data_IF_488011993506
#
_entry.id   IF_488011993506
#
_cell.length_a   1.000
_cell.length_b   1.000
_cell.length_c   1.000
_cell.angle_alpha   90.00
_cell.angle_beta   90.00
_cell.angle_gamma   90.00
#
_symmetry.space_group_name_H-M   'P 1'
#
loop_
_entity.id
_entity.type
_entity.pdbx_description
1 polymer ?
#
# COMPACT_ATOMS: atom_id res chain seq x y z
N UNK A 1 -8.72 23.82 34.39
CA UNK A 1 -7.05 24.09 34.56
C UNK A 1 -5.94 22.91 35.86
N UNK A 2 -6.54 22.35 36.83
CA UNK A 2 -5.64 21.98 37.96
C UNK A 2 -4.85 20.53 37.09
N UNK A 3 -5.39 19.95 36.18
CA UNK A 3 -3.97 19.02 35.77
C UNK A 3 -3.21 19.29 34.73
N UNK A 4 -3.15 20.31 34.35
CA UNK A 4 -2.00 20.77 33.61
C UNK A 4 -0.46 20.83 34.22
N UNK A 5 -0.61 21.72 35.23
CA UNK A 5 0.99 21.91 36.24
C UNK A 5 1.48 20.54 37.01
N UNK A 6 0.65 19.60 37.39
CA UNK A 6 1.71 18.14 37.72
C UNK A 6 1.98 17.27 36.79
N UNK A 7 1.07 17.67 35.57
CA UNK A 7 1.43 16.88 34.13
C UNK A 7 2.73 17.39 33.61
N UNK A 8 2.42 18.72 33.56
CA UNK A 8 4.42 19.74 33.20
C UNK A 8 5.33 19.54 33.71
N UNK A 9 5.03 19.36 35.29
CA UNK A 9 6.14 18.65 35.81
C UNK A 9 6.93 17.33 36.30
N UNK A 10 5.73 16.36 36.26
CA UNK A 10 6.16 15.23 35.57
C UNK A 10 7.08 15.15 33.95
N UNK A 11 6.49 15.41 33.06
CA UNK A 11 7.12 15.26 32.05
C UNK A 11 8.76 16.40 32.03
N UNK A 12 8.44 17.49 32.42
CA UNK A 12 10.01 18.01 32.64
C UNK A 12 11.24 17.12 33.74
N UNK A 13 10.64 16.59 34.51
CA UNK A 13 11.28 15.62 35.32
C UNK A 13 11.95 14.27 34.60
N UNK A 14 10.70 13.74 33.84
CA UNK A 14 11.22 12.94 33.10
C UNK A 14 12.17 13.07 32.17
N UNK A 15 11.77 14.09 31.04
CA UNK A 15 12.93 14.59 30.28
C UNK A 15 13.98 15.18 30.95
N UNK A 16 14.16 15.42 32.16
CA UNK A 16 15.38 16.36 32.85
C UNK A 16 16.42 14.59 33.30
N UNK A 17 15.53 14.05 33.53
CA UNK A 17 16.44 12.37 33.70
C UNK A 17 16.72 11.81 32.48
N UNK A 18 16.72 11.95 31.29
CA UNK A 18 16.41 11.65 30.16
C UNK A 18 17.90 11.89 29.52
N UNK A 19 17.83 13.15 29.32
CA UNK A 19 18.97 14.34 29.70
C UNK A 19 20.26 13.81 29.91
N UNK A 20 20.10 13.37 31.57
CA UNK A 20 21.19 13.12 32.28
C UNK A 20 21.99 11.65 32.18
N UNK A 21 20.70 11.19 31.40
CA UNK A 21 20.67 9.48 31.01
C UNK A 21 21.41 8.81 29.81
N UNK A 22 21.02 9.51 28.81
CA UNK A 22 21.02 8.78 27.60
C UNK A 22 21.78 9.76 26.47
N UNK A 23 22.00 9.70 25.32
CA UNK A 23 22.90 10.52 24.80
C UNK A 23 22.04 10.98 23.75
N UNK A 24 22.05 12.69 23.44
CA UNK A 24 21.37 13.49 23.05
C UNK A 24 20.20 13.23 21.45
N UNK A 25 21.15 12.30 20.88
CA UNK A 25 20.43 11.68 19.55
C UNK A 25 18.82 11.01 20.16
N UNK A 26 18.70 10.45 21.23
CA UNK A 26 17.36 9.49 21.90
C UNK A 26 16.96 10.41 22.14
N UNK A 27 17.29 11.46 23.08
CA UNK A 27 16.52 12.39 24.00
C UNK A 27 15.60 13.07 22.74
N UNK A 28 16.39 13.40 21.50
CA UNK A 28 15.78 14.47 20.68
C UNK A 28 14.73 13.68 19.79
N UNK A 29 15.10 12.43 19.55
CA UNK A 29 14.28 10.75 19.08
C UNK A 29 12.76 11.23 19.97
N UNK A 30 13.21 11.15 20.63
CA UNK A 30 11.88 10.93 22.32
C UNK A 30 11.35 12.25 22.60
N UNK A 31 11.64 13.08 21.96
CA UNK A 31 10.91 14.74 21.86
C UNK A 31 10.39 14.71 20.90
N UNK A 32 10.63 14.32 19.86
CA UNK A 32 10.17 14.27 18.61
C UNK A 32 9.14 13.39 18.61
N UNK A 33 8.90 12.26 18.97
CA UNK A 33 7.78 11.40 19.06
C UNK A 33 6.60 11.04 20.11
N UNK A 34 7.37 12.06 20.90
CA UNK A 34 6.51 12.88 21.71
C UNK A 34 5.54 14.08 21.23
N UNK A 35 6.04 15.00 20.57
CA UNK A 35 5.36 15.75 19.54
C UNK A 35 4.71 15.46 18.58
N UNK A 36 4.91 14.45 18.08
CA UNK A 36 4.10 13.90 17.13
C UNK A 36 3.19 12.91 17.91
N UNK A 37 2.95 12.61 18.49
CA UNK A 37 1.84 11.67 18.87
C UNK A 37 1.12 12.77 19.69
N UNK A 38 1.05 13.58 20.32
CA UNK A 38 0.66 14.34 20.84
C UNK A 38 -0.29 15.34 20.41
N UNK A 39 0.70 15.53 18.24
CA UNK A 39 0.00 16.16 17.21
C UNK A 39 -0.94 15.64 16.71
N UNK A 40 -0.73 14.02 16.72
CA UNK A 40 -2.08 12.92 15.99
C UNK A 40 -2.83 13.24 17.07
N UNK A 41 -2.94 13.05 18.36
CA UNK A 41 -4.01 12.92 19.13
C UNK A 41 -5.31 13.82 19.34
N UNK A 42 -4.34 15.10 19.11
CA UNK A 42 -5.10 16.43 18.85
C UNK A 42 -5.61 16.09 17.58
N UNK A 43 -4.97 15.84 16.62
CA UNK A 43 -5.68 16.13 14.81
C UNK A 43 -5.22 14.29 14.47
N UNK A 44 -6.06 13.51 14.38
CA UNK A 44 -6.39 12.18 13.98
C UNK A 44 -5.62 12.22 12.84
N UNK A 45 -6.33 12.88 11.69
CA UNK A 45 -5.71 13.32 10.16
C UNK A 45 -4.45 13.43 10.30
N UNK A 46 -3.60 14.04 10.72
CA UNK A 46 -2.07 13.78 11.41
C UNK A 46 -1.29 12.59 10.81
N UNK A 47 -2.05 11.59 11.80
CA UNK A 47 -1.64 10.28 11.59
C UNK A 47 -1.46 9.57 10.83
N UNK A 48 -2.95 9.83 10.19
CA UNK A 48 -3.14 9.31 8.33
C UNK A 48 -2.01 10.03 7.66
N UNK A 49 -2.02 11.10 7.45
CA UNK A 49 -1.27 11.70 6.44
C UNK A 49 0.33 11.30 6.88
N UNK A 50 0.74 11.00 7.84
CA UNK A 50 2.13 10.65 8.42
C UNK A 50 2.62 9.38 7.89
N UNK A 51 1.35 8.63 7.95
CA UNK A 51 1.23 7.06 7.81
C UNK A 51 1.64 6.93 5.95
N UNK A 52 1.09 8.02 5.27
CA UNK A 52 0.88 8.00 4.01
C UNK A 52 2.87 8.48 3.49
N UNK A 53 3.37 9.26 4.12
CA UNK A 53 4.41 9.50 4.04
C UNK A 53 4.85 8.60 4.32
N UNK A 54 5.06 8.29 6.11
CA UNK A 54 6.23 6.85 6.43
C UNK A 54 6.48 5.56 5.77
N UNK A 55 4.61 5.11 5.51
CA UNK A 55 4.65 3.73 5.04
C UNK A 55 4.47 3.69 3.21
N UNK A 56 5.46 4.77 2.59
CA UNK A 56 5.75 4.38 1.60
C UNK A 56 7.18 4.78 0.96
N UNK A 57 7.80 5.56 2.25
CA UNK A 57 9.29 5.95 2.82
C UNK A 57 10.07 4.34 2.98
N UNK A 58 9.53 4.03 4.20
CA UNK A 58 10.15 3.06 5.40
C UNK A 58 9.34 2.24 6.01
N UNK A 59 8.72 1.65 5.12
CA UNK A 59 7.36 0.69 5.49
C UNK A 59 7.75 -0.56 6.85
N UNK A 60 8.75 -0.77 6.54
CA UNK A 60 9.84 -1.69 7.98
C UNK A 60 10.64 -1.46 8.98
N UNK A 61 10.61 0.32 9.17
CA UNK A 61 11.19 0.94 10.10
C UNK A 61 10.22 0.48 11.49
N UNK A 62 11.18 -0.50 12.40
CA UNK A 62 10.78 -0.91 13.79
C UNK A 62 11.34 -0.02 14.78
N UNK A 63 9.93 -0.23 16.18
CA UNK A 63 10.29 0.42 17.40
C UNK A 63 10.25 -0.43 18.13
N UNK A 64 10.90 -0.48 19.25
CA UNK A 64 10.71 -1.50 20.53
C UNK A 64 9.38 -0.68 21.06
N UNK A 65 8.45 -1.18 21.70
CA UNK A 65 7.43 -0.71 22.47
C UNK A 65 6.65 -1.76 23.27
N UNK A 66 7.56 -2.80 24.24
CA UNK A 66 7.34 -4.09 24.74
C UNK A 66 7.18 -5.00 23.64
N UNK A 67 6.54 -4.81 22.35
CA UNK A 67 6.55 -5.78 20.77
C UNK A 67 7.18 -4.71 20.51
N UNK A 68 7.91 -5.23 19.06
CA UNK A 68 8.32 -5.35 18.33
C UNK A 68 7.38 -4.64 17.38
N UNK A 69 7.14 -3.55 16.65
CA UNK A 69 5.75 -2.80 15.70
C UNK A 69 6.74 -1.91 14.82
N UNK A 70 5.85 -2.13 13.85
CA UNK A 70 6.25 -1.07 12.62
C UNK A 70 6.01 0.25 12.79
N UNK A 71 7.10 1.57 12.68
CA UNK A 71 6.23 2.95 12.65
C UNK A 71 4.70 3.30 12.06
N UNK A 72 4.85 2.79 10.93
CA UNK A 72 3.67 2.55 10.29
C UNK A 72 2.18 2.02 11.16
N UNK A 73 2.58 0.84 11.62
CA UNK A 73 1.21 0.17 12.09
C UNK A 73 1.09 0.64 13.80
N UNK A 74 2.32 1.48 14.17
CA UNK A 74 2.03 2.46 15.53
C UNK A 74 1.12 3.60 15.00
N UNK A 75 1.50 4.06 14.12
CA UNK A 75 1.01 5.14 13.36
C UNK A 75 -0.75 4.94 13.20
N UNK A 76 -0.91 4.01 12.57
CA UNK A 76 -2.22 3.99 12.02
C UNK A 76 -2.94 3.35 13.70
N UNK A 77 -2.35 2.40 14.36
CA UNK A 77 -2.83 2.58 15.97
C UNK A 77 -3.53 3.70 16.47
N UNK A 78 -1.78 4.26 16.96
CA UNK A 78 -2.87 6.01 17.31
C UNK A 78 -3.47 6.51 16.35
N UNK A 79 -3.55 6.69 15.09
CA UNK A 79 -4.68 7.26 14.15
C UNK A 79 -6.01 6.84 14.76
N UNK A 80 -6.25 5.59 15.03
CA UNK A 80 -7.38 5.34 15.86
C UNK A 80 -7.78 5.64 16.86
N UNK A 81 -6.72 5.12 18.00
CA UNK A 81 -7.05 5.46 19.57
C UNK A 81 -7.51 7.08 19.28
N UNK A 82 -6.35 7.81 18.74
CA UNK A 82 -6.75 9.22 18.68
C UNK A 82 -8.40 9.56 18.00
N UNK A 83 -8.50 8.90 17.17
CA UNK A 83 -10.08 9.09 16.46
C UNK A 83 -11.04 8.98 17.38
N UNK A 84 -11.19 7.44 18.16
CA UNK A 84 -11.97 6.80 19.05
C UNK A 84 -12.43 7.77 20.11
N UNK A 85 -11.07 8.58 20.96
CA UNK A 85 -11.09 9.36 21.99
C UNK A 85 -11.70 10.51 22.02
N UNK A 86 -11.49 11.25 20.03
CA UNK A 86 -12.52 12.33 19.57
C UNK A 86 -13.89 12.03 19.85
N UNK A 87 -13.74 10.86 19.36
CA UNK A 87 -15.50 10.18 19.26
C UNK A 87 -16.04 9.92 20.38
N UNK A 88 -15.25 9.62 21.33
CA UNK A 88 -16.11 9.55 23.03
C UNK A 88 -16.20 11.24 23.51
N UNK A 89 -14.95 11.77 23.06
CA UNK A 89 -15.64 13.73 23.84
C UNK A 89 -16.01 14.49 23.13
N UNK A 90 -16.59 13.94 21.79
CA UNK A 90 -17.30 14.79 20.84
C UNK A 90 -18.56 14.30 20.70
N UNK A 91 -19.78 14.48 21.26
CA UNK A 91 -20.85 14.55 21.08
C UNK A 91 -21.59 14.49 19.49
N UNK A 92 -20.61 14.90 18.35
CA UNK A 92 -21.10 15.08 17.30
C UNK A 92 -20.19 14.37 16.03
N UNK A 93 -19.83 13.32 16.45
CA UNK A 93 -19.02 12.45 15.27
C UNK A 93 -20.32 11.28 14.21
N UNK A 94 -21.46 12.01 13.47
CA UNK A 94 -21.60 11.40 12.74
C UNK A 94 -21.10 10.16 12.31
N UNK A 95 -21.27 8.67 12.69
CA UNK A 95 -20.72 7.53 11.85
C UNK A 95 -20.83 7.70 10.47
N UNK A 96 -20.19 7.65 9.85
CA UNK A 96 -20.88 7.44 7.99
C UNK A 96 -21.29 5.53 8.17
N UNK A 97 -22.42 5.85 7.04
CA UNK A 97 -23.40 4.82 7.07
C UNK A 97 -22.72 3.78 6.08
N UNK A 98 -22.37 2.58 6.60
CA UNK A 98 -21.70 1.72 5.65
C UNK A 98 -21.95 1.02 4.38
N UNK A 99 -21.38 1.26 3.90
CA UNK A 99 -21.37 0.68 2.29
C UNK A 99 -21.27 -0.73 2.24
N UNK A 100 -21.79 -1.33 1.44
CA UNK A 100 -21.73 -3.27 1.15
C UNK A 100 -20.19 -3.51 1.12
N UNK A 101 -19.15 -2.92 0.29
CA UNK A 101 -18.19 -3.72 0.50
C UNK A 101 -17.43 -3.25 1.88
N UNK A 102 -17.77 -1.89 2.73
CA UNK A 102 -17.56 -1.84 4.29
C UNK A 102 -18.28 -3.01 4.71
N UNK A 103 -19.23 -3.61 4.56
CA UNK A 103 -19.83 -4.68 5.15
C UNK A 103 -19.20 -5.96 5.36
N UNK A 104 -18.85 -6.18 3.96
CA UNK A 104 -18.31 -7.50 3.39
C UNK A 104 -16.72 -7.55 4.11
N UNK A 105 -15.83 -6.56 3.93
CA UNK A 105 -15.07 -6.51 4.89
C UNK A 105 -14.98 -6.82 6.25
N UNK A 106 -16.01 -6.07 6.74
CA UNK A 106 -15.92 -6.22 8.32
C UNK A 106 -16.63 -8.04 8.48
N UNK A 107 -17.64 -8.70 8.01
CA UNK A 107 -17.25 -9.81 7.59
C UNK A 107 -15.97 -10.55 7.45
N UNK A 108 -15.32 -10.47 6.71
CA UNK A 108 -14.00 -11.24 6.08
C UNK A 108 -12.94 -10.69 7.60
N UNK A 109 -12.94 -9.78 7.98
CA UNK A 109 -12.18 -9.45 9.28
C UNK A 109 -12.55 -9.78 10.29
N UNK A 110 -14.77 -10.48 10.94
CA UNK A 110 -14.67 -11.61 12.04
C UNK A 110 -14.71 -12.61 11.40
N UNK A 111 -14.77 -12.92 10.51
CA UNK A 111 -14.29 -14.45 10.08
C UNK A 111 -12.98 -15.17 10.06
N UNK A 112 -12.19 -14.13 10.08
CA UNK A 112 -10.84 -13.81 10.14
C UNK A 112 -10.44 -14.95 11.61
N UNK A 113 -11.01 -14.55 12.66
CA UNK A 113 -10.77 -15.03 13.78
C UNK A 113 -11.23 -16.44 14.04
N UNK A 114 -11.55 -17.29 13.35
CA UNK A 114 -11.89 -18.21 13.18
C UNK A 114 -10.42 -19.03 12.30
N UNK A 115 -10.23 -18.81 11.64
CA UNK A 115 -8.43 -19.34 11.17
C UNK A 115 -7.95 -19.12 12.26
N UNK A 116 -8.02 -17.62 12.17
CA UNK A 116 -6.68 -17.52 13.96
C UNK A 116 -6.48 -18.47 14.97
N UNK A 117 -7.78 -18.73 15.39
CA UNK A 117 -7.67 -19.83 16.43
C UNK A 117 -7.55 -21.05 16.33
N UNK A 118 -8.36 -21.18 14.95
CA UNK A 118 -7.60 -22.66 14.36
C UNK A 118 -5.82 -22.88 14.33
N UNK A 119 -4.99 -21.92 13.44
CA UNK A 119 -3.93 -21.88 13.63
C UNK A 119 -3.22 -21.86 14.51
N UNK A 120 -3.89 -21.26 15.55
CA UNK A 120 -3.16 -21.05 16.90
C UNK A 120 -2.92 -22.25 17.92
N UNK A 121 -4.01 -23.10 17.44
CA UNK A 121 -4.46 -25.06 18.64
C UNK A 121 -3.52 -25.36 17.12
N UNK A 122 -3.61 -25.65 15.71
CA UNK A 122 -3.20 -26.81 15.05
C UNK A 122 -1.79 -26.77 14.91
N UNK A 123 -1.23 -25.59 14.62
CA UNK A 123 0.22 -25.03 14.28
C UNK A 123 1.26 -25.19 15.21
N UNK A 124 2.08 -25.87 15.25
CA UNK A 124 3.07 -26.24 16.05
C UNK A 124 4.64 -25.46 15.71
N UNK A 125 4.56 -24.06 16.04
CA UNK A 125 5.74 -23.61 15.63
C UNK A 125 6.00 -22.37 16.41
N UNK A 126 6.76 -21.56 16.68
CA UNK A 126 6.82 -20.20 17.40
C UNK A 126 6.97 -18.91 16.31
N UNK A 127 5.87 -18.06 17.12
CA UNK A 127 5.20 -17.07 16.61
C UNK A 127 4.40 -16.45 17.29
N UNK A 128 3.56 -15.38 17.29
CA UNK A 128 3.05 -14.48 18.23
C UNK A 128 1.66 -13.93 17.12
N UNK A 129 0.76 -15.57 16.94
CA UNK A 129 -0.26 -15.20 16.85
C UNK A 129 -1.35 -13.98 16.57
N UNK A 130 -1.69 -13.79 18.06
CA UNK A 130 -2.59 -12.58 18.53
C UNK A 130 -1.93 -11.47 17.82
N UNK A 131 -1.10 -10.83 18.10
CA UNK A 131 0.02 -10.03 17.47
C UNK A 131 -0.43 -9.45 15.86
N UNK A 132 0.26 -10.49 15.24
CA UNK A 132 -0.22 -10.66 13.79
C UNK A 132 -1.48 -10.55 13.40
N UNK A 133 -2.32 -10.99 14.01
CA UNK A 133 -3.61 -11.06 14.05
C UNK A 133 -4.54 -9.74 13.80
N UNK A 134 -3.79 -9.35 14.88
CA UNK A 134 -4.55 -7.79 15.37
C UNK A 134 -3.63 -6.83 14.43
N UNK A 135 -2.49 -6.51 14.46
CA UNK A 135 -1.63 -6.03 13.24
C UNK A 135 -2.34 -6.21 11.86
N UNK A 136 -2.55 -6.91 11.35
CA UNK A 136 -3.37 -7.46 10.17
C UNK A 136 -4.73 -6.74 10.07
N UNK A 137 -5.64 -6.57 10.98
CA UNK A 137 -6.67 -6.34 11.67
C UNK A 137 -6.64 -4.65 11.19
N UNK A 138 -5.50 -4.09 11.98
CA UNK A 138 -5.35 -2.65 11.58
C UNK A 138 -5.24 -2.03 10.08
N UNK A 139 -4.42 -2.87 9.97
CA UNK A 139 -4.34 -2.55 8.40
C UNK A 139 -5.46 -2.76 7.52
N UNK A 140 -5.92 -3.36 7.63
CA UNK A 140 -7.28 -3.62 6.91
C UNK A 140 -8.34 -2.23 7.40
N UNK A 141 -8.10 -1.72 8.64
CA UNK A 141 -9.26 -1.06 9.14
C UNK A 141 -8.89 0.48 8.66
N UNK A 142 -7.61 0.55 8.01
CA UNK A 142 -7.29 1.72 7.03
C UNK A 142 -8.40 2.00 5.89
N UNK A 143 -9.51 1.22 5.77
CA UNK A 143 -10.62 1.59 4.48
C UNK A 143 -11.49 2.37 5.42
N UNK A 144 -11.67 2.18 6.61
CA UNK A 144 -12.33 3.15 7.30
C UNK A 144 -12.16 4.50 7.82
N UNK A 145 -10.75 4.47 8.05
CA UNK A 145 -10.37 5.68 8.21
C UNK A 145 -10.37 6.42 7.15
N UNK A 146 -10.32 6.37 5.98
CA UNK A 146 -10.83 7.34 4.79
C UNK A 146 -12.22 8.41 4.79
N UNK A 147 -13.37 7.42 5.18
CA UNK A 147 -14.48 8.62 4.91
C UNK A 147 -14.50 9.16 6.68
N UNK A 148 -14.08 8.98 7.44
CA UNK A 148 -14.01 9.82 8.53
C UNK A 148 -13.13 10.63 8.68
N UNK A 149 -11.73 10.36 8.17
CA UNK A 149 -10.57 11.61 8.40
C UNK A 149 -10.37 12.18 6.33
N UNK A 150 -10.87 11.79 5.93
CA UNK A 150 -10.73 12.64 4.65
C UNK A 150 -12.01 12.64 3.91
N UNK A 151 -12.23 13.75 4.46
CA UNK A 151 -13.88 14.33 4.43
C UNK A 151 -13.71 15.65 2.84
N UNK A 152 -12.84 16.01 3.18
CA UNK A 152 -12.49 17.18 2.38
C UNK A 152 -11.66 16.91 1.16
N UNK A 153 -11.72 17.88 -0.16
CA UNK A 153 -10.97 17.65 -0.98
C UNK A 153 -8.79 17.95 -0.71
N UNK A 154 -8.82 18.83 0.04
CA UNK A 154 -8.16 19.72 0.41
C UNK A 154 -7.04 18.48 1.33
N UNK A 155 -8.03 17.74 2.25
CA UNK A 155 -7.29 16.87 3.50
C UNK A 155 -6.85 15.90 2.45
N UNK A 156 -7.63 15.07 1.85
CA UNK A 156 -6.90 14.32 0.74
C UNK A 156 -6.41 14.55 -0.16
N UNK A 157 -6.08 15.68 -1.13
CA UNK A 157 -4.82 16.05 -1.23
C UNK A 157 -3.89 16.23 -0.90
N UNK A 158 -3.89 16.44 0.52
CA UNK A 158 -2.53 16.51 1.62
C UNK A 158 -2.58 14.70 1.68
N UNK A 159 -2.81 13.80 1.90
CA UNK A 159 -2.76 12.49 2.16
C UNK A 159 -2.10 12.09 0.80
N UNK A 160 -2.96 12.46 -0.79
CA UNK A 160 -2.01 11.99 -2.21
C UNK A 160 -0.74 12.58 -2.05
N UNK A 161 -0.85 13.81 -1.46
CA UNK A 161 1.25 14.55 -1.60
C UNK A 161 1.68 13.66 -0.97
N UNK A 162 1.52 13.00 0.50
CA UNK A 162 2.36 12.73 1.28
C UNK A 162 2.75 11.31 1.14
N UNK A 163 1.78 10.33 0.24
CA UNK A 163 2.02 9.08 -0.36
C UNK A 163 3.04 9.54 -1.44
N UNK A 164 3.04 10.30 -2.42
CA UNK A 164 3.67 10.61 -3.39
C UNK A 164 5.31 11.31 -2.86
N UNK A 165 5.36 11.86 -1.73
CA UNK A 165 5.93 12.33 -1.25
C UNK A 165 7.23 11.36 -0.10
N UNK A 166 6.54 10.62 0.45
CA UNK A 166 7.20 8.91 0.76
C UNK A 166 7.87 8.60 0.11
N UNK A 167 6.91 7.74 -1.50
CA UNK A 167 7.23 7.37 -2.72
C UNK A 167 8.47 8.71 -3.21
N UNK A 168 8.83 9.41 -3.70
CA UNK A 168 9.69 10.21 -3.87
C UNK A 168 10.82 9.93 -3.00
N UNK A 169 10.90 10.16 -1.79
CA UNK A 169 11.72 9.57 -1.18
C UNK A 169 12.76 8.42 -1.05
N UNK A 170 11.79 7.32 -1.06
CA UNK A 170 11.92 6.41 -1.69
C UNK A 170 12.78 5.69 -2.89
N UNK A 171 12.43 6.51 -3.91
CA UNK A 171 13.12 6.35 -5.01
C UNK A 171 14.03 7.13 -5.43
N UNK A 172 14.36 8.25 -4.32
CA UNK A 172 15.75 9.27 -4.45
C UNK A 172 16.75 8.46 -3.94
N UNK A 173 16.50 7.92 -2.73
CA UNK A 173 17.10 6.88 -1.97
C UNK A 173 17.64 5.57 -2.94
N UNK A 174 16.70 4.91 -3.27
CA UNK A 174 17.22 3.12 -3.77
C UNK A 174 17.53 3.86 -5.36
N UNK A 175 17.52 4.66 -6.36
CA UNK A 175 17.99 4.67 -6.93
C UNK A 175 19.41 5.49 -7.06
N UNK A 176 19.53 6.17 -6.26
CA UNK A 176 20.98 7.07 -5.66
C UNK A 176 21.59 5.72 -5.18
N UNK A 177 21.71 5.14 -4.49
CA UNK A 177 22.44 4.33 -3.60
C UNK A 177 22.62 2.69 -4.89
N UNK A 178 21.86 2.42 -5.33
CA UNK A 178 21.79 1.65 -6.84
C UNK A 178 22.66 1.93 -7.86
N UNK A 179 22.48 3.17 -8.42
CA UNK A 179 23.32 3.93 -9.38
C UNK A 179 24.81 4.34 -8.97
N UNK A 180 24.99 4.52 -7.47
CA UNK A 180 26.50 4.86 -7.12
C UNK A 180 27.54 3.35 -6.81
N UNK A 181 26.52 2.13 -6.35
CA UNK A 181 26.89 0.85 -5.59
C UNK A 181 26.95 -0.03 -6.74
N UNK A 182 25.51 0.40 -7.39
CA UNK A 182 25.47 -1.35 -8.50
C UNK A 182 24.95 -2.31 -7.96
N UNK A 183 24.29 -2.25 -6.50
CA UNK A 183 23.95 -3.80 -6.06
C UNK A 183 23.13 -3.53 -5.00
N UNK A 184 22.04 -4.82 -5.39
CA UNK A 184 20.66 -4.54 -4.10
C UNK A 184 21.45 -4.88 -2.82
N UNK A 185 22.38 -4.91 -2.45
CA UNK A 185 22.63 -5.50 -1.28
C UNK A 185 23.51 -3.97 -0.45
N UNK A 186 23.95 -2.64 -1.33
CA UNK A 186 24.36 -1.76 -0.82
C UNK A 186 23.11 -0.84 0.26
N UNK A 187 22.03 -0.90 -0.07
CA UNK A 187 20.79 -0.14 0.74
C UNK A 187 21.02 -1.57 2.31
N UNK A 188 21.69 -2.24 2.76
CA UNK A 188 21.89 -3.32 4.29
C UNK A 188 22.24 -2.09 4.95
N UNK A 189 23.27 -1.29 4.55
CA UNK A 189 23.73 -0.84 5.97
C UNK A 189 23.03 0.57 6.09
N UNK A 190 22.21 1.06 5.17
CA UNK A 190 21.28 2.05 5.67
C UNK A 190 19.98 0.91 6.48
N UNK A 191 19.53 0.25 5.97
CA UNK A 191 18.49 -0.22 6.81
C UNK A 191 18.44 -0.67 7.86
N UNK A 192 19.96 -1.01 8.01
CA UNK A 192 20.48 -1.62 9.71
C UNK A 192 20.64 -0.59 10.31
N UNK A 193 20.61 0.66 10.07
CA UNK A 193 20.60 2.48 10.31
C UNK A 193 19.70 2.67 11.13
N UNK A 194 18.38 1.99 9.98
CA UNK A 194 17.09 2.70 10.34
C UNK A 194 16.48 1.82 11.34
N UNK A 195 16.78 0.34 11.87
CA UNK A 195 16.03 -0.49 13.31
C UNK A 195 15.59 -1.41 12.09
N UNK A 196 15.91 -1.68 11.05
CA UNK A 196 15.37 -3.14 10.29
C UNK A 196 16.06 -4.09 10.36
N UNK A 197 14.84 -5.37 11.13
CA UNK A 197 14.98 -6.32 11.61
C UNK A 197 16.04 -7.64 10.75
N UNK A 198 17.18 -8.22 11.30
CA UNK A 198 17.24 -9.38 10.24
C UNK A 198 18.12 -8.34 8.74
N UNK A 199 18.98 -7.58 9.11
CA UNK A 199 19.53 -7.60 8.18
C UNK A 199 20.38 -8.42 7.42
N UNK A 200 21.01 -9.40 8.05
CA UNK A 200 21.74 -10.81 7.95
C UNK A 200 21.30 -11.54 7.33
N UNK A 201 20.02 -11.65 7.64
CA UNK A 201 18.99 -12.88 6.72
C UNK A 201 18.36 -12.08 5.32
N UNK A 202 18.82 -11.21 6.04
CA UNK A 202 18.27 -10.01 4.11
C UNK A 202 19.41 -10.13 3.25
N UNK A 203 20.62 -10.04 3.43
CA UNK A 203 21.98 -9.91 3.69
C UNK A 203 21.72 -11.84 2.16
N UNK A 204 21.71 -12.83 2.43
CA UNK A 204 21.10 -14.22 1.64
C UNK A 204 20.09 -13.85 0.64
N UNK A 205 19.10 -13.28 0.93
CA UNK A 205 17.79 -13.16 -0.46
C UNK A 205 18.06 -12.29 -1.28
N UNK A 206 18.91 -11.22 -1.12
CA UNK A 206 19.30 -9.55 -1.50
C UNK A 206 20.99 -10.24 -2.55
N UNK A 207 21.55 -10.93 -1.75
CA UNK A 207 22.48 -11.49 -3.05
C UNK A 207 21.86 -12.31 -3.75
N UNK A 208 21.14 -13.65 -3.79
CA UNK A 208 20.52 -13.84 -4.72
C UNK A 208 19.83 -12.89 -6.06
N UNK A 209 19.72 -11.87 -5.66
CA UNK A 209 18.79 -10.41 -6.34
C UNK A 209 19.90 -9.18 -6.58
N UNK A 210 21.24 -9.84 -6.19
CA UNK A 210 22.38 -8.07 -6.51
C UNK A 210 21.93 -7.78 -7.61
N UNK A 211 21.61 -7.96 -8.27
CA UNK A 211 21.91 -7.03 -9.80
C UNK A 211 20.52 -6.21 -9.73
N UNK A 212 18.89 -6.22 -8.78
CA UNK A 212 18.20 -5.48 -9.03
C UNK A 212 18.16 -4.35 -7.72
N UNK A 213 17.76 -3.38 -8.20
CA UNK A 213 17.58 -2.58 -6.93
C UNK A 213 16.88 -2.58 -5.58
N UNK A 214 17.85 -2.27 -5.10
CA UNK A 214 17.59 -2.83 -3.21
C UNK A 214 16.71 -1.02 -3.20
N UNK A 215 16.01 -1.82 -2.12
CA UNK A 215 14.66 -0.42 -1.46
C UNK A 215 14.26 -0.90 0.27
N UNK A 216 14.25 0.62 0.64
CA UNK A 216 13.20 0.01 2.08
C UNK A 216 12.49 -0.55 2.24
N UNK A 217 11.95 -1.57 0.58
CA UNK A 217 10.62 -2.31 1.27
C UNK A 217 11.42 -3.79 1.36
N UNK A 218 12.81 -3.88 1.27
CA UNK A 218 13.60 -5.04 1.70
C UNK A 218 13.62 -6.19 0.44
N UNK A 219 12.77 -5.85 -0.21
CA UNK A 219 12.52 -7.28 -1.53
C UNK A 219 12.01 -6.72 -2.52
N UNK A 220 12.81 -6.85 -3.62
CA UNK A 220 12.59 -5.91 -5.26
C UNK A 220 11.08 -6.40 -5.62
N UNK A 221 10.39 -7.16 -5.13
CA UNK A 221 8.91 -7.77 -5.93
C UNK A 221 8.17 -6.78 -5.30
N UNK A 222 8.16 -6.60 -3.95
CA UNK A 222 7.54 -5.92 -3.18
C UNK A 222 7.66 -4.39 -3.54
N UNK A 223 8.90 -3.79 -3.68
CA UNK A 223 8.60 -2.99 -4.29
C UNK A 223 8.21 -2.21 -5.83
N UNK A 224 8.66 -3.29 -6.30
CA UNK A 224 7.65 -3.59 -7.58
C UNK A 224 6.32 -3.34 -7.67
N UNK A 225 5.36 -4.22 -6.92
CA UNK A 225 4.27 -3.93 -6.81
C UNK A 225 4.06 -2.64 -6.04
N UNK A 226 4.38 -2.15 -4.85
CA UNK A 226 4.14 -1.16 -4.35
C UNK A 226 3.74 0.26 -5.49
N UNK A 227 5.05 0.21 -6.29
CA UNK A 227 5.40 1.19 -7.38
C UNK A 227 4.28 0.95 -8.40
N UNK A 228 3.73 -0.33 -8.72
CA UNK A 228 2.86 -0.41 -9.82
C UNK A 228 1.87 -0.35 -9.17
N UNK A 229 1.59 -0.06 -7.79
CA UNK A 229 0.14 0.70 -7.40
C UNK A 229 -0.54 2.15 -7.24
N UNK A 230 1.04 2.38 -7.05
CA UNK A 230 1.24 4.45 -6.58
C UNK A 230 1.27 4.94 -7.92
N UNK A 231 1.79 4.27 -9.35
CA UNK A 231 2.41 5.00 -10.77
C UNK A 231 1.07 5.64 -10.80
N UNK A 232 -0.32 4.94 -11.13
CA UNK A 232 -1.75 5.28 -11.79
C UNK A 232 -1.73 6.68 -11.13
N UNK A 233 -2.04 6.56 -9.68
CA UNK A 233 -2.26 7.85 -9.15
C UNK A 233 -1.68 8.90 -9.22
N UNK A 234 -0.05 8.45 -8.88
CA UNK A 234 0.99 9.89 -9.47
C UNK A 234 0.88 9.93 -10.89
N UNK A 235 0.57 9.75 -11.92
CA UNK A 235 0.56 10.12 -13.47
C UNK A 235 -0.96 10.82 -13.35
N UNK A 236 -1.88 10.16 -12.88
CA UNK A 236 -3.36 10.83 -13.18
C UNK A 236 -3.38 12.41 -12.11
N UNK A 237 -2.69 12.50 -10.16
CA UNK A 237 -2.65 13.18 -9.98
C UNK A 237 -1.79 14.77 -10.44
N UNK A 238 -0.64 14.45 -11.30
CA UNK A 238 0.49 15.03 -12.09
C UNK A 238 -0.09 15.88 -12.93
N UNK A 239 -0.68 15.13 -13.48
CA UNK A 239 -1.31 15.55 -14.93
C UNK A 239 -2.47 16.75 -14.73
N UNK A 240 -3.36 16.43 -13.74
CA UNK A 240 -4.40 17.35 -13.49
C UNK A 240 -4.26 18.33 -12.54
N UNK A 241 -3.39 18.92 -11.83
CA UNK A 241 -2.94 19.58 -11.19
C UNK A 241 -2.05 20.31 -11.20
N UNK A 242 -2.19 21.79 -10.67
CA UNK A 242 -0.78 22.63 -10.81
C UNK A 242 0.43 22.90 -9.66
N UNK A 243 1.73 24.03 -10.02
CA UNK A 243 2.68 24.10 -9.02
C UNK A 243 3.44 23.39 -8.88
N UNK A 244 3.53 22.88 -7.29
CA UNK A 244 4.31 21.64 -6.72
C UNK A 244 3.52 20.45 -6.41
N UNK A 245 2.22 20.53 -6.61
CA UNK A 245 1.63 19.07 -6.32
C UNK A 245 1.88 18.71 -7.58
N UNK A 246 1.84 19.31 -9.40
CA UNK A 246 2.10 18.70 -10.53
C UNK A 246 3.16 17.70 -10.46
N UNK A 247 4.11 18.88 -10.03
CA UNK A 247 5.90 18.66 -10.18
C UNK A 247 6.27 16.94 -9.68
N UNK A 248 5.52 17.36 -8.37
CA UNK A 248 5.71 15.87 -7.33
C UNK A 248 5.16 14.56 -7.81
N UNK A 249 4.24 14.76 -8.89
CA UNK A 249 3.04 13.63 -9.01
C UNK A 249 4.16 13.47 -10.82
N UNK A 250 4.17 14.22 -11.28
CA UNK A 250 4.87 13.59 -12.32
C UNK A 250 6.38 13.31 -12.05
N UNK A 251 7.28 14.14 -10.87
CA UNK A 251 8.44 13.41 -11.07
C UNK A 251 8.28 12.13 -10.34
N UNK A 252 7.21 11.83 -9.51
CA UNK A 252 7.07 10.34 -8.91
C UNK A 252 6.82 9.49 -10.09
N UNK A 253 5.88 9.75 -11.06
CA UNK A 253 5.65 8.91 -11.93
C UNK A 253 6.59 8.34 -12.78
N UNK A 254 7.77 9.61 -13.63
CA UNK A 254 8.75 9.12 -13.95
C UNK A 254 10.13 8.28 -13.34
N UNK A 255 10.37 8.87 -12.14
CA UNK A 255 10.97 8.25 -11.35
C UNK A 255 10.72 6.67 -11.08
N UNK A 256 9.48 6.88 -10.56
CA UNK A 256 8.84 5.06 -10.41
C UNK A 256 8.95 4.62 -11.46
N UNK A 257 8.50 4.88 -12.67
CA UNK A 257 8.40 4.12 -14.10
C UNK A 257 9.88 3.03 -14.19
N UNK A 258 11.11 4.21 -13.87
CA UNK A 258 12.56 3.88 -14.06
C UNK A 258 12.86 2.98 -12.66
N UNK A 259 12.49 3.21 -11.44
CA UNK A 259 12.58 2.31 -10.35
C UNK A 259 11.85 1.30 -10.51
N UNK A 260 10.55 0.55 -10.98
CA UNK A 260 9.94 0.04 -11.36
C UNK A 260 10.51 -1.03 -12.36
N UNK A 261 11.33 -0.51 -13.49
CA UNK A 261 12.40 -1.24 -13.97
C UNK A 261 13.06 -1.37 -13.48
N UNK A 262 13.90 -1.35 -12.85
CA UNK A 262 15.22 -1.58 -11.91
C UNK A 262 14.99 -2.40 -10.87
N UNK A 263 13.89 -2.61 -10.46
CA UNK A 263 13.75 -3.78 -9.08
C UNK A 263 13.43 -5.37 -9.60
N UNK A 264 13.06 -5.05 -11.45
CA UNK A 264 13.21 -5.95 -11.98
C UNK A 264 11.83 -6.98 -11.95
N UNK A 265 10.98 -6.58 -10.95
CA UNK A 265 10.00 -7.20 -10.64
C UNK A 265 9.18 -7.37 -11.87
N UNK A 266 9.02 -8.86 -12.71
CA UNK A 266 8.05 -8.93 -13.86
C UNK A 266 6.88 -8.78 -13.76
N UNK A 267 6.13 -9.33 -12.60
CA UNK A 267 4.78 -8.82 -12.01
C UNK A 267 4.08 -8.17 -11.94
N UNK A 268 4.99 -6.91 -11.69
CA UNK A 268 4.53 -5.51 -11.49
C UNK A 268 4.17 -4.88 -12.96
N UNK A 269 5.58 -5.13 -13.41
CA UNK A 269 5.51 -4.75 -15.20
C UNK A 269 4.32 -4.84 -15.74
N UNK A 270 4.27 -6.76 -15.75
CA UNK A 270 3.22 -7.00 -16.81
C UNK A 270 1.64 -6.36 -16.25
N UNK A 271 1.44 -6.47 -14.90
CA UNK A 271 0.30 -6.02 -14.12
C UNK A 271 0.45 -4.47 -14.27
N UNK A 272 0.61 -3.47 -14.68
CA UNK A 272 1.10 -2.16 -14.87
C UNK A 272 0.38 -1.38 -16.63
N UNK A 273 1.47 -2.66 -17.03
CA UNK A 273 1.08 -2.62 -18.76
C UNK A 273 -0.69 -2.87 -19.19
N UNK A 274 -0.78 -4.56 -18.68
CA UNK A 274 -2.26 -4.66 -18.90
C UNK A 274 -3.17 -3.90 -18.25
N UNK A 275 -3.06 -3.52 -17.53
CA UNK A 275 -4.42 -2.56 -16.48
C UNK A 275 -3.88 -1.31 -17.61
N UNK A 276 -3.00 -0.70 -17.45
CA UNK A 276 -2.58 0.85 -18.59
C UNK A 276 -3.46 0.59 -20.07
N UNK A 277 -3.29 -0.83 -20.68
CA UNK A 277 -3.73 -0.94 -21.84
C UNK A 277 -5.30 -0.87 -21.57
N UNK A 278 -5.75 -1.80 -20.36
CA UNK A 278 -7.03 -2.13 -20.15
C UNK A 278 -7.79 -0.27 -20.05
N UNK A 279 -7.18 0.76 -19.51
CA UNK A 279 -7.47 2.05 -19.38
C UNK A 279 -7.37 2.55 -20.51
N UNK A 280 -6.35 2.35 -21.51
CA UNK A 280 -6.18 2.86 -22.68
C UNK A 280 -7.56 2.54 -23.80
N UNK A 281 -7.59 1.25 -23.70
CA UNK A 281 -9.29 1.03 -24.54
C UNK A 281 -10.65 1.57 -23.84
N UNK A 282 -10.47 2.39 -22.45
CA UNK A 282 -11.56 3.12 -22.20
C UNK A 282 -11.26 4.59 -22.82
N UNK A 283 -10.23 4.58 -23.14
CA UNK A 283 -10.48 6.00 -23.82
C UNK A 283 -9.74 7.25 -23.27
N UNK A 284 -8.91 6.91 -22.51
CA UNK A 284 -8.51 7.99 -21.12
C UNK A 284 -7.41 8.93 -21.78
N UNK A 285 -7.82 9.65 -21.39
CA UNK A 285 -6.97 11.01 -22.84
C UNK A 285 -5.47 10.93 -21.86
N UNK A 286 -4.48 10.60 -22.61
CA UNK A 286 -2.87 10.79 -22.24
C UNK A 286 -2.24 9.58 -21.61
N UNK A 287 -2.96 9.00 -21.52
CA UNK A 287 -2.50 7.68 -21.11
C UNK A 287 -1.90 6.44 -21.81
N UNK A 288 -2.50 6.60 -22.90
CA UNK A 288 -1.39 5.96 -24.63
C UNK A 288 0.02 7.18 -24.01
N UNK A 289 0.08 8.17 -24.49
CA UNK A 289 1.47 8.68 -24.39
C UNK A 289 2.20 8.29 -23.00
N UNK A 290 1.84 8.12 -22.14
CA UNK A 290 2.52 7.51 -20.90
C UNK A 290 2.77 5.77 -21.16
N UNK A 291 2.24 5.23 -22.00
CA UNK A 291 2.76 3.99 -22.27
C UNK A 291 3.53 3.94 -23.19
N UNK A 292 3.99 4.86 -24.66
CA UNK A 292 4.69 5.41 -25.07
C UNK A 292 5.99 5.80 -24.70
N UNK A 293 5.91 6.88 -23.25
CA UNK A 293 6.65 7.22 -22.74
C UNK A 293 7.46 6.60 -21.97
N UNK A 294 6.73 5.59 -21.09
CA UNK A 294 7.25 4.32 -20.53
C UNK A 294 8.39 3.22 -21.49
N UNK A 295 7.70 3.16 -22.62
CA UNK A 295 8.21 2.48 -23.70
C UNK A 295 9.36 3.05 -23.93
N UNK A 296 9.09 4.50 -24.46
CA UNK A 296 10.67 4.81 -24.91
C UNK A 296 11.74 5.19 -24.13
N UNK A 297 11.27 4.78 -22.47
CA UNK A 297 12.21 4.65 -21.67
C UNK A 297 12.89 3.53 -21.13
N UNK A 298 11.98 2.57 -20.97
CA UNK A 298 12.52 1.40 -21.68
C UNK A 298 13.43 1.04 -22.52
N UNK A 299 13.05 1.22 -23.40
CA UNK A 299 14.14 1.28 -24.64
C UNK A 299 15.35 2.06 -24.27
N UNK A 300 15.36 2.98 -23.99
CA UNK A 300 16.88 3.86 -23.71
C UNK A 300 17.50 3.23 -22.71
N UNK A 301 16.67 2.87 -21.38
CA UNK A 301 17.14 1.88 -20.28
C UNK A 301 17.90 0.30 -20.98
N UNK A 302 17.35 -0.22 -21.95
CA UNK A 302 17.69 -1.38 -22.40
C UNK A 302 19.00 -0.95 -23.05
N UNK A 303 19.23 0.60 -24.24
CA UNK A 303 20.52 0.18 -24.45
C UNK A 303 21.25 0.88 -23.86
N UNK A 304 21.42 1.46 -22.85
CA UNK A 304 22.51 1.81 -21.93
C UNK A 304 22.91 1.10 -20.79
N UNK A 305 22.10 -0.03 -20.29
CA UNK A 305 22.10 -0.72 -18.85
C UNK A 305 22.03 -2.23 -19.36
N UNK A 306 23.13 -2.60 -19.84
CA UNK A 306 23.70 -3.69 -20.02
C UNK A 306 22.65 -5.11 -19.16
N UNK A 307 22.80 -5.27 -17.59
CA UNK A 307 22.27 -6.10 -16.58
C UNK A 307 20.43 -5.76 -17.06
N UNK A 308 19.93 -4.82 -17.89
CA UNK A 308 18.40 -4.97 -18.32
C UNK A 308 18.47 -5.79 -19.28
N UNK A 309 19.16 -5.78 -20.41
CA UNK A 309 19.21 -6.36 -21.74
C UNK A 309 19.58 -7.37 -21.04
N UNK A 310 20.17 -8.61 -20.49
CA UNK A 310 20.52 -10.21 -20.08
C UNK A 310 19.18 -10.20 -19.61
N UNK A 311 18.49 -9.34 -18.72
CA UNK A 311 17.19 -9.88 -17.95
C UNK A 311 15.77 -9.77 -19.23
N UNK A 312 15.85 -9.29 -20.03
CA UNK A 312 14.79 -9.42 -21.10
C UNK A 312 15.34 -10.07 -22.21
N UNK A 313 16.49 -10.73 -22.44
CA UNK A 313 16.88 -12.16 -22.89
C UNK A 313 16.24 -12.86 -22.27
N UNK A 314 16.63 -13.07 -20.58
CA UNK A 314 16.44 -14.46 -19.78
C UNK A 314 15.02 -14.28 -19.78
N UNK A 315 13.87 -13.35 -20.18
CA UNK A 315 12.53 -13.66 -19.95
C UNK A 315 11.85 -14.19 -20.92
N UNK A 316 12.70 -14.68 -22.34
CA UNK A 316 12.38 -15.66 -23.34
C UNK A 316 13.28 -16.85 -23.06
N UNK A 317 14.05 -17.09 -22.24
CA UNK A 317 15.18 -18.29 -22.04
C UNK A 317 13.31 -19.07 -20.88
N UNK A 318 13.60 -20.06 -20.83
CA UNK A 318 12.78 -20.99 -19.71
C UNK A 318 13.49 -21.87 -18.65
N UNK A 319 14.42 -21.17 -18.49
CA UNK A 319 15.60 -21.74 -17.12
C UNK A 319 15.36 -20.82 -16.21
N UNK A 320 14.15 -20.08 -16.22
CA UNK A 320 14.32 -19.56 -14.85
C UNK A 320 14.15 -20.17 -13.14
N UNK A 321 14.82 -20.34 -12.50
CA UNK A 321 14.91 -21.09 -11.50
C UNK A 321 13.41 -20.70 -10.02
N UNK A 322 13.05 -19.09 -10.64
CA UNK A 322 12.10 -18.91 -10.12
C UNK A 322 10.35 -19.28 -10.60
N UNK A 323 10.37 -19.44 -11.81
CA UNK A 323 9.64 -19.91 -12.51
C UNK A 323 9.25 -21.70 -12.45
N UNK A 324 10.29 -22.04 -12.12
CA UNK A 324 10.45 -23.57 -11.98
C UNK A 324 9.32 -24.02 -10.14
N UNK A 325 10.48 -22.97 -9.60
CA UNK A 325 10.05 -22.77 -7.74
C UNK A 325 8.39 -22.27 -7.62
N UNK A 326 7.88 -21.47 -8.65
CA UNK A 326 6.85 -21.07 -8.60
C UNK A 326 5.83 -22.66 -9.09
N UNK A 327 6.18 -23.18 -10.35
CA UNK A 327 5.36 -24.18 -10.42
C UNK A 327 5.08 -25.59 -9.44
N UNK A 328 6.49 -25.52 -8.34
CA UNK A 328 6.35 -26.75 -7.33
C UNK A 328 5.82 -26.30 -6.53
N UNK A 329 5.70 -24.62 -6.09
CA UNK A 329 4.65 -24.15 -5.23
C UNK A 329 3.31 -24.42 -5.44
N UNK A 330 2.57 -24.31 -6.75
CA UNK A 330 1.44 -24.50 -7.33
C UNK A 330 1.18 -25.77 -7.04
N UNK A 331 2.05 -26.90 -7.30
CA UNK A 331 1.95 -28.41 -7.58
C UNK A 331 1.80 -29.20 -6.11
N UNK A 332 2.44 -28.30 -5.34
CA UNK A 332 2.26 -28.78 -3.47
C UNK A 332 1.46 -27.94 -2.68
N UNK A 333 0.70 -27.30 -3.34
CA UNK A 333 -0.64 -25.98 -3.08
C UNK A 333 -1.66 -27.23 -2.31
N UNK A 334 -2.23 -28.08 -3.22
CA UNK A 334 -3.20 -29.23 -2.51
C UNK A 334 -2.86 -29.69 -1.18
N UNK A 335 -1.89 -30.07 -1.19
CA UNK A 335 -0.98 -30.78 0.22
C UNK A 335 -0.98 -29.49 1.26
N UNK A 336 -0.93 -28.48 1.08
CA UNK A 336 -0.85 -27.58 2.31
C UNK A 336 -2.09 -27.31 2.37
N UNK A 337 -2.94 -27.23 1.65
CA UNK A 337 -4.67 -27.27 1.99
C UNK A 337 -4.87 -28.50 2.34
N UNK A 338 -4.44 -29.71 2.17
CA UNK A 338 -5.07 -30.44 2.81
C UNK A 338 -4.65 -30.71 4.37
N UNK A 339 -3.14 -30.19 4.42
CA UNK A 339 -2.47 -30.29 6.13
C UNK A 339 -3.54 -29.15 6.95
N UNK A 340 -4.07 -28.23 5.96
CA UNK A 340 -4.73 -26.77 6.94
C UNK A 340 -5.88 -26.71 6.55
N UNK A 341 -7.18 -27.03 6.22
CA UNK A 341 -8.22 -27.34 5.24
C UNK A 341 -8.66 -25.73 5.55
N UNK A 342 -9.09 -25.26 6.61
CA UNK A 342 -9.20 -23.74 7.61
C UNK A 342 -7.93 -22.80 7.55
N UNK A 343 -6.65 -22.81 6.72
CA UNK A 343 -5.74 -22.48 6.96
C UNK A 343 -5.33 -22.25 7.98
N UNK A 344 -3.70 -22.02 8.04
CA UNK A 344 -2.72 -22.27 9.37
C UNK A 344 -2.86 -20.41 10.06
N UNK A 345 -3.85 -19.96 9.66
CA UNK A 345 -4.11 -18.34 10.64
C UNK A 345 -2.69 -17.62 10.61
N UNK A 346 -2.28 -16.64 11.66
CA UNK A 346 -1.61 -15.92 12.13
C UNK A 346 -0.60 -15.90 12.94
N UNK A 347 -0.09 -17.40 13.33
CA UNK A 347 0.86 -17.99 13.80
C UNK A 347 2.60 -17.58 13.27
N UNK A 348 2.32 -18.18 11.84
CA UNK A 348 3.79 -18.20 11.56
C UNK A 348 2.88 -17.60 9.74
N UNK A 349 4.00 -17.27 8.72
CA UNK A 349 3.90 -16.98 7.14
C UNK A 349 4.08 -17.98 6.93
N UNK A 350 3.75 -18.86 5.46
CA UNK A 350 4.22 -19.97 4.68
C UNK A 350 5.66 -19.54 4.23
N UNK A 351 6.26 -20.67 4.14
CA UNK A 351 5.53 -22.21 4.49
C UNK A 351 5.73 -22.66 6.29
N UNK A 352 4.91 -23.57 7.00
CA UNK A 352 5.14 -23.62 7.90
C UNK A 352 6.33 -25.05 7.93
N UNK A 353 6.44 -24.68 8.80
CA UNK A 353 8.50 -25.59 8.75
C UNK A 353 8.19 -26.63 9.16
N UNK A 354 8.50 -28.05 9.08
CA UNK A 354 7.75 -29.33 9.25
C UNK A 354 7.19 -29.90 8.67
N UNK A 355 6.10 -29.42 8.24
CA UNK A 355 4.81 -29.34 7.67
C UNK A 355 4.53 -28.97 5.66
N UNK A 356 5.40 -28.01 5.74
CA UNK A 356 4.86 -27.76 4.12
C UNK A 356 6.54 -27.12 3.99
N UNK A 357 6.81 -27.29 2.64
CA UNK A 357 8.38 -27.19 1.92
C UNK A 357 8.23 -25.94 1.33
N UNK A 358 7.10 -25.51 0.88
CA UNK A 358 6.79 -24.03 0.22
C UNK A 358 6.19 -23.09 0.27
N UNK A 359 6.35 -22.07 0.62
CA UNK A 359 6.01 -21.01 0.58
C UNK A 359 4.14 -20.38 -0.57
N UNK A 360 3.71 -19.91 -0.85
CA UNK A 360 2.73 -19.24 -2.35
C UNK A 360 2.97 -18.10 -2.52
N UNK A 361 3.64 -17.75 -3.80
CA UNK A 361 3.74 -16.50 -4.44
C UNK A 361 2.73 -16.36 -5.69
N UNK A 362 1.46 -16.43 -4.76
CA UNK A 362 0.07 -16.00 -5.99
C UNK A 362 -0.80 -15.54 -4.18
N UNK A 363 -1.63 -14.14 -4.53
CA UNK A 363 -2.17 -13.57 -3.70
C UNK A 363 -3.41 -13.92 -2.98
N UNK A 364 -3.95 -15.29 -3.91
CA UNK A 364 -5.43 -15.52 -3.89
C UNK A 364 -4.90 -17.02 -3.49
N UNK A 365 -4.18 -17.76 -3.72
CA UNK A 365 -4.17 -18.85 -2.94
C UNK A 365 -3.16 -18.64 -1.50
N UNK A 366 -2.38 -17.50 -1.37
CA UNK A 366 -2.35 -17.59 0.21
C UNK A 366 -3.53 -16.88 1.05
N UNK A 367 -4.11 -16.58 0.24
CA UNK A 367 -5.70 -16.14 1.39
C UNK A 367 -6.50 -17.61 1.82
N UNK A 368 -6.17 -18.52 0.80
CA UNK A 368 -6.65 -19.96 1.43
C UNK A 368 -5.83 -20.29 2.02
N UNK A 369 -4.21 -20.32 1.82
CA UNK A 369 -3.31 -20.96 3.03
C UNK A 369 -3.46 -20.15 4.20
N UNK A 370 -3.90 -18.96 4.69
CA UNK A 370 -3.52 -18.42 5.52
C UNK A 370 -5.12 -18.25 6.07
N UNK A 371 -5.97 -18.44 5.31
CA UNK A 371 -7.81 -17.84 6.22
C UNK A 371 -8.57 -19.09 5.58
N UNK A 372 -8.04 -20.12 4.55
CA UNK A 372 -9.33 -20.89 4.28
C UNK A 372 -9.84 -20.67 2.82
N UNK A 373 -10.42 -21.76 2.06
CA UNK A 373 -11.24 -21.46 1.21
C UNK A 373 -12.55 -20.18 1.56
N UNK A 374 -13.55 -20.48 2.87
CA UNK A 374 -14.28 -19.30 3.11
C UNK A 374 -14.19 -17.56 3.12
N UNK A 375 -12.23 -17.56 3.64
CA UNK A 375 -11.81 -16.08 3.79
C UNK A 375 -11.23 -16.17 2.36
N UNK A 376 -10.73 -16.82 0.91
CA UNK A 376 -10.87 -16.22 -0.12
C UNK A 376 -12.11 -15.68 -0.43
N UNK A 377 -13.35 -16.52 -0.74
CA UNK A 377 -14.47 -16.58 -1.13
C UNK A 377 -15.20 -15.06 -0.67
N UNK A 378 -14.65 -14.80 0.66
CA UNK A 378 -15.19 -13.32 1.50
C UNK A 378 -14.49 -12.25 0.81
N UNK A 379 -12.89 -12.82 0.40
CA UNK A 379 -12.27 -11.53 -0.22
C UNK A 379 -12.84 -11.19 -1.44
N UNK A 380 -13.22 -12.26 -2.23
CA UNK A 380 -13.81 -11.86 -3.84
C UNK A 380 -14.51 -11.09 -3.77
N UNK A 381 -15.46 -11.27 -2.65
CA UNK A 381 -16.72 -10.60 -2.33
C UNK A 381 -16.65 -9.60 -2.41
N UNK A 382 -15.36 -9.28 -1.34
CA UNK A 382 -15.09 -7.26 -1.24
C UNK A 382 -14.12 -6.74 -2.69
N UNK A 383 -13.87 -7.51 -2.69
CA UNK A 383 -13.25 -7.18 -4.14
C UNK A 383 -14.10 -7.15 -5.37
N UNK A 384 -15.29 -7.85 -5.92
CA UNK A 384 -16.28 -7.73 -6.60
C UNK A 384 -17.24 -6.85 -6.32
N UNK A 385 -17.59 -6.53 -4.97
CA UNK A 385 -18.30 -6.04 -4.38
C UNK A 385 -17.88 -4.65 -4.36
N UNK A 386 -16.42 -3.76 -4.64
CA UNK A 386 -15.75 -2.64 -4.65
C UNK A 386 -15.81 -2.36 -5.92
N UNK A 387 -15.14 -3.71 -6.97
CA UNK A 387 -15.24 -3.33 -8.64
C UNK A 387 -16.73 -2.54 -8.33
N UNK A 388 -17.93 -3.36 -8.50
CA UNK A 388 -19.47 -2.88 -8.80
C UNK A 388 -19.66 -1.08 -8.72
N UNK A 389 -18.94 -0.99 -7.50
CA UNK A 389 -19.48 0.86 -7.00
C UNK A 389 -18.30 1.75 -7.72
N UNK A 390 -16.87 1.26 -8.14
CA UNK A 390 -15.55 2.12 -8.60
C UNK A 390 -15.25 2.05 -10.07
N UNK A 391 -16.27 1.34 -10.77
CA UNK A 391 -16.22 1.04 -11.77
C UNK A 391 -16.88 2.05 -13.04
N UNK A 392 -15.83 2.41 -13.71
CA UNK A 392 -16.30 3.77 -14.69
C UNK A 392 -17.81 3.27 -15.26
N UNK A 393 -18.83 4.42 -15.27
CA UNK A 393 -20.51 4.18 -15.78
C UNK A 393 -20.19 3.90 -17.58
N UNK A 394 -18.92 5.08 -18.00
CA UNK A 394 -19.09 5.13 -19.46
C UNK A 394 -17.93 4.56 -20.03
N UNK A 395 -17.87 3.93 -21.35
CA UNK A 395 -16.80 3.97 -21.84
C UNK A 395 -15.66 4.92 -22.42
N UNK A 396 -16.30 5.95 -22.50
CA UNK A 396 -14.98 7.26 -22.45
C UNK A 396 -14.73 8.22 -21.16
N UNK A 397 -13.87 7.98 -20.16
CA UNK A 397 -13.41 8.76 -19.41
C UNK A 397 -12.21 9.58 -19.84
N UNK A 398 -12.89 10.98 -18.74
CA UNK A 398 -12.21 12.34 -19.41
C UNK A 398 -11.70 12.65 -18.07
N UNK A 399 -10.36 12.54 -17.76
CA UNK A 399 -9.48 12.75 -16.54
C UNK A 399 -9.62 14.00 -16.63
N UNK A 400 -10.10 14.63 -15.07
CA UNK A 400 -10.36 16.04 -14.71
C UNK A 400 -9.72 16.08 -13.13
N UNK A 401 -9.20 17.08 -12.83
CA UNK A 401 -9.27 17.49 -11.52
C UNK A 401 -10.00 16.83 -10.25
N UNK A 402 -11.12 16.58 -10.56
CA UNK A 402 -11.88 16.09 -9.78
C UNK A 402 -12.04 14.45 -9.34
N UNK A 403 -11.66 13.87 -10.81
CA UNK A 403 -11.65 12.58 -11.07
C UNK A 403 -10.37 11.49 -10.96
N UNK A 404 -9.30 12.32 -10.91
CA UNK A 404 -7.79 11.94 -10.97
C UNK A 404 -7.41 11.15 -9.79
N UNK A 405 -8.06 11.64 -8.83
CA UNK A 405 -7.44 10.76 -7.29
C UNK A 405 -7.90 9.29 -7.31
N UNK A 406 -9.86 9.84 -7.56
CA UNK A 406 -10.42 7.90 -7.89
C UNK A 406 -9.75 7.33 -9.11
N UNK A 407 -9.89 7.57 -9.43
CA UNK A 407 -9.16 6.81 -11.24
C UNK A 407 -7.56 6.72 -10.92
N UNK A 408 -7.19 7.06 -10.61
CA UNK A 408 -5.44 6.75 -9.96
C UNK A 408 -5.67 5.62 -9.21
N UNK A 409 -6.18 5.75 -7.91
CA UNK A 409 -6.39 4.61 -7.05
C UNK A 409 -7.20 3.36 -7.50
N UNK A 410 -8.23 3.71 -8.37
CA UNK A 410 -8.78 2.57 -8.77
C UNK A 410 -7.69 1.68 -9.94
N UNK A 411 -7.15 2.31 -10.58
CA UNK A 411 -6.07 1.92 -11.66
C UNK A 411 -4.92 1.20 -10.67
N UNK A 412 -4.45 2.11 -9.53
CA UNK A 412 -3.44 1.47 -8.57
C UNK A 412 -3.83 0.14 -8.22
N UNK A 413 -5.28 0.09 -7.54
CA UNK A 413 -5.89 -1.13 -7.25
C UNK A 413 -6.32 -2.17 -7.88
N UNK A 414 -6.27 -2.14 -9.28
CA UNK A 414 -6.26 -3.12 -10.65
C UNK A 414 -4.95 -3.50 -10.72
N UNK A 415 -3.81 -3.07 -10.74
CA UNK A 415 -2.57 -3.43 -10.73
C UNK A 415 -2.27 -4.14 -9.68
N UNK A 416 -2.63 -3.91 -8.26
CA UNK A 416 -2.44 -4.34 -7.59
C UNK A 416 -2.89 -6.33 -7.66
N UNK A 417 -3.99 -6.11 -7.72
CA UNK A 417 -4.87 -7.44 -8.11
C UNK A 417 -4.58 -8.10 -9.27
N UNK A 418 -3.95 -7.93 -10.12
CA UNK A 418 -3.56 -8.40 -11.23
C UNK A 418 -2.14 -9.00 -10.86
N UNK A 419 -1.23 -7.92 -10.25
CA UNK A 419 0.01 -8.35 -9.78
C UNK A 419 -0.11 -9.72 -8.60
N UNK A 420 -1.16 -9.76 -7.95
CA UNK A 420 -1.65 -10.61 -7.28
C UNK A 420 -1.71 -12.50 -7.48
N UNK A 421 -1.97 -12.14 -8.83
CA UNK A 421 -1.83 -13.31 -9.98
C UNK A 421 -0.30 -13.95 -10.23
N UNK A 422 0.62 -12.99 -9.82
CA UNK A 422 2.14 -13.56 -9.64
C UNK A 422 2.79 -13.36 -8.60
N UNK A 423 2.65 -12.77 -7.76
CA UNK A 423 2.64 -12.34 -6.02
C UNK A 423 2.15 -12.36 -5.25
N UNK A 424 2.27 -12.65 -3.65
CA UNK A 424 1.52 -12.82 -2.60
C UNK A 424 1.06 -11.18 -1.57
N UNK A 425 2.34 -10.30 -1.87
CA UNK A 425 2.69 -9.40 -0.94
C UNK A 425 1.27 -8.65 -0.57
N UNK A 426 0.28 -8.45 -1.17
CA UNK A 426 -0.83 -7.45 -0.74
C UNK A 426 -1.73 -8.36 -0.29
N UNK A 427 -1.69 -9.57 0.27
CA UNK A 427 -2.68 -10.42 1.14
C UNK A 427 -1.96 -10.12 2.94
N UNK A 428 -0.79 -10.43 3.25
CA UNK A 428 -0.47 -10.60 4.80
C UNK A 428 1.07 -9.48 4.87
N UNK A 429 1.20 -9.32 3.85
CA UNK A 429 2.61 -8.06 4.52
C UNK A 429 2.13 -7.15 5.01
N UNK A 430 2.11 -6.35 6.35
CA UNK A 430 1.55 -5.63 6.82
C UNK A 430 0.86 -3.51 6.23
N UNK A 431 2.31 -3.31 5.62
CA UNK A 431 2.28 -2.43 5.30
C UNK A 431 1.74 -2.04 4.30
N UNK A 432 2.08 -3.00 3.26
CA UNK A 432 1.64 -2.94 2.06
C UNK A 432 0.03 -3.26 1.75
N UNK A 433 -0.51 -4.42 2.48
CA UNK A 433 -1.83 -4.46 3.13
C UNK A 433 -2.51 -3.57 3.26
N UNK A 434 -2.18 -2.37 4.17
CA UNK A 434 -2.40 -1.34 4.67
C UNK A 434 -2.37 -0.26 3.45
N UNK A 435 -1.59 0.19 2.39
CA UNK A 435 -1.83 1.13 1.60
C UNK A 435 -2.65 0.41 0.52
N UNK A 436 -3.00 -1.19 0.38
CA UNK A 436 -3.79 -1.50 -0.40
C UNK A 436 -5.71 -1.16 -0.31
N UNK A 437 -5.78 -1.22 1.16
CA UNK A 437 -6.97 -1.18 1.92
C UNK A 437 -7.42 0.57 1.78
N UNK A 438 -5.87 1.04 2.05
CA UNK A 438 -6.05 2.51 1.47
C UNK A 438 -6.75 3.03 0.64
N UNK A 439 -6.17 2.70 -0.84
CA UNK A 439 -6.45 3.01 -2.09
C UNK A 439 -7.85 2.60 -2.15
N UNK A 440 -8.26 1.12 -1.98
CA UNK A 440 -9.51 0.90 -1.85
C UNK A 440 -10.72 2.00 -1.77
N UNK A 441 -9.74 2.13 -0.11
CA UNK A 441 -10.95 3.28 0.58
C UNK A 441 -11.12 4.56 -0.17
N UNK A 442 -10.19 5.25 -0.57
CA UNK A 442 -10.11 6.49 -1.67
C UNK A 442 -10.46 6.41 -3.03
N UNK A 443 -10.78 4.98 -3.69
CA UNK A 443 -10.97 4.99 -4.29
C UNK A 443 -13.04 5.05 -4.47
N UNK A 444 -12.91 4.27 -3.64
CA UNK A 444 -15.06 3.90 -3.24
C UNK A 444 -15.14 5.17 -2.60
N UNK A 445 -14.59 5.90 -1.48
CA UNK A 445 -15.41 7.38 -1.02
C UNK A 445 -15.50 8.35 -2.37
N UNK A 446 -14.32 8.57 -2.61
CA UNK A 446 -14.09 9.75 -3.63
C UNK A 446 -15.27 9.43 -5.41
N UNK A 447 -15.06 8.61 -5.77
CA UNK A 447 -16.10 7.68 -6.82
C UNK A 447 -17.67 7.96 -6.63
N UNK A 448 -18.02 7.56 -5.09
CA UNK A 448 -19.49 7.70 -4.63
C UNK A 448 -19.61 9.30 -4.47
N UNK A 449 -18.55 10.15 -3.75
CA UNK A 449 -18.36 11.33 -3.89
C UNK A 449 -19.11 12.31 -5.25
N UNK A 450 -18.25 11.75 -6.16
CA UNK A 450 -18.65 12.32 -7.53
C UNK A 450 -19.76 12.10 -7.87
N UNK A 451 -20.16 10.68 -7.73
CA UNK A 451 -22.04 10.31 -8.51
C UNK A 451 -22.63 11.37 -7.85
N UNK A 452 -22.67 11.58 -5.95
CA UNK A 452 -23.62 12.40 -5.78
C UNK A 452 -23.49 13.74 -5.79
N UNK A 453 -22.64 14.15 -6.38
CA UNK A 453 -22.34 15.53 -6.84
C UNK A 453 -23.19 15.23 -8.27
N UNK A 454 -22.82 14.41 -9.58
CA UNK A 454 -23.08 14.49 -10.55
C UNK A 454 -24.63 14.28 -10.75
N UNK A 455 -25.54 13.79 -9.58
CA UNK A 455 -26.92 13.73 -9.14
C UNK A 455 -27.63 14.93 -8.71
N UNK A 456 -26.85 16.00 -7.85
CA UNK A 456 -27.20 16.72 -7.14
C UNK A 456 -26.94 18.31 -8.61
N UNK A 457 -26.49 18.05 -9.90
CA UNK A 457 -25.97 19.03 -10.51
C UNK A 457 -26.93 18.93 -11.72
N UNK A 458 -28.31 19.64 -11.40
CA UNK A 458 -29.14 19.50 -13.17
C UNK A 458 -28.80 19.48 -14.06
N UNK A 459 -28.85 18.61 -14.85
CA UNK A 459 -28.34 18.56 -16.30
C UNK A 459 -29.37 19.78 -16.50
N UNK A 460 -28.92 20.98 -17.64
CA UNK A 460 -30.03 21.90 -18.25
C UNK A 460 -30.29 20.86 -19.16
N UNK A 461 -31.90 20.59 -19.74
CA UNK A 461 -32.11 20.20 -20.83
C UNK A 461 -31.63 21.10 -22.02
N UNK A 462 -31.70 20.38 -23.10
CA UNK A 462 -31.09 21.21 -23.93
C UNK A 462 -32.21 22.85 -24.44
N UNK A 463 -31.95 23.49 -24.17
CA UNK A 463 -32.39 24.54 -24.82
C UNK A 463 -33.35 24.37 -26.39
N UNK A 464 -34.56 23.84 -26.41
CA UNK A 464 -35.50 23.83 -27.41
C UNK A 464 -35.33 24.48 -28.27
N UNK A 465 -35.60 24.29 -29.86
CA UNK A 465 -35.28 25.08 -31.39
C UNK A 465 -36.39 26.23 -31.03
N UNK A 466 -36.30 27.56 -30.91
CA UNK A 466 -37.32 28.35 -31.02
C UNK A 466 -38.13 28.00 -32.45
N UNK A 467 -39.27 28.15 -32.18
CA UNK A 467 -40.48 28.59 -33.32
C UNK A 467 -40.35 29.64 -33.77
N UNK A 468 -40.00 29.93 -35.11
CA UNK A 468 -40.28 30.95 -36.22
C UNK A 468 -39.23 31.80 -36.16
N UNK A 469 -38.43 32.34 -37.56
CA UNK A 469 -38.37 33.57 -38.17
C UNK A 469 -37.79 32.47 -39.59
N UNK A 470 -39.06 32.63 -40.67
CA UNK A 470 -39.57 32.71 -41.86
C UNK A 470 -40.57 33.93 -42.49
N UNK A 471 -39.84 34.95 -42.57
CA UNK A 471 -40.40 36.25 -43.41
C UNK A 471 -39.87 36.44 -44.51
#
# INVERSE_FOLDING_TARGET
MPLALPLGLMFSLIFGVMICMLPAQFVVAAAIGLAAAATIIRRPVRGLVLFCLIGTFLPYSTIQIGVRTTVSEALIMLTWASYLLHAVFQERNTVPKMLSTEKLLVALMLFSAFPFLVGQLTVVADGNGPINWVRWLFNLSILFLVPRLLTDLKTLEKAVMALLGGTLLLLLLSITVYVTKGSATAIIPILGSLGYSGADILSESLLSLASRMGSPWMHPNVAGGALAMLLPLAFCFGMTRTGSARRLGLTVAALGAIGLLLTGSRGALLSLIAVMLLMARRRIPHLGRLLMGGLVAGIFLLAFYPPLQDRLMGLFTSDDASTAIRFLEYSNFPDAVATFPFGIGFKVDPPVLGYTKFGISNLWLNFIYKIGLPGMLLFIAVTISWWKEVRPGSDRVVLTRENAIALGCTTGVLSALFSGLFDHYFSFTSVLVALFWLFVGISLHETRRLRARAETTPQHPDASPEPGASS
#
